data_IF_810943939723
#
_entry.id   IF_810943939723
#
_cell.length_a   1.000
_cell.length_b   1.000
_cell.length_c   1.000
_cell.angle_alpha   90.00
_cell.angle_beta   90.00
_cell.angle_gamma   90.00
#
_symmetry.space_group_name_H-M   'P 1'
#
loop_
_entity.id
_entity.type
_entity.pdbx_description
1 polymer ?
#
# COMPACT_ATOMS: atom_id res chain seq x y z
N UNK A 1 -9.05 -11.14 -6.24
CA UNK A 1 -8.27 -9.61 -5.92
C UNK A 1 -7.42 -9.53 -6.88
N UNK A 2 -6.37 -8.46 -7.30
CA UNK A 2 -5.01 -8.85 -7.81
C UNK A 2 -3.90 -8.85 -6.75
N UNK A 3 -3.30 -10.22 -6.74
CA UNK A 3 -2.14 -10.42 -5.92
C UNK A 3 -1.16 -9.04 -5.22
N UNK A 4 -0.89 -9.68 -3.98
CA UNK A 4 0.21 -8.52 -3.41
C UNK A 4 1.46 -8.59 -4.46
N UNK A 5 2.22 -9.37 -5.25
CA UNK A 5 2.82 -9.02 -5.93
C UNK A 5 2.81 -8.46 -7.37
N UNK A 6 1.72 -8.70 -8.09
CA UNK A 6 1.20 -7.64 -9.32
C UNK A 6 0.96 -6.70 -8.99
N UNK A 7 0.43 -5.80 -7.84
CA UNK A 7 0.35 -4.71 -7.44
C UNK A 7 1.24 -3.80 -7.36
N UNK A 8 2.87 -4.67 -6.37
CA UNK A 8 4.08 -4.22 -6.27
C UNK A 8 4.66 -3.95 -8.37
N UNK A 9 4.44 -4.97 -8.89
CA UNK A 9 5.00 -5.06 -10.21
C UNK A 9 4.49 -3.36 -10.76
N UNK A 10 3.26 -3.43 -10.54
CA UNK A 10 2.34 -2.05 -11.31
C UNK A 10 3.33 -1.21 -11.10
N UNK A 11 3.07 -0.95 -9.35
CA UNK A 11 3.91 0.31 -9.26
C UNK A 11 5.39 0.24 -9.72
N UNK A 12 6.12 -0.72 -9.85
CA UNK A 12 7.74 -0.75 -10.44
C UNK A 12 7.41 -0.28 -11.81
N UNK A 13 7.19 -0.62 -12.72
CA UNK A 13 6.49 -1.03 -13.93
C UNK A 13 6.23 0.78 -14.19
N UNK A 14 5.61 1.57 -13.88
CA UNK A 14 5.07 2.91 -13.99
C UNK A 14 6.23 3.66 -13.90
N UNK A 15 6.74 3.57 -12.44
CA UNK A 15 7.67 4.34 -12.16
C UNK A 15 8.98 3.91 -12.67
N UNK A 16 9.60 3.07 -13.45
CA UNK A 16 10.57 2.44 -14.13
C UNK A 16 10.26 2.83 -15.43
N UNK A 17 9.08 2.95 -16.32
CA UNK A 17 8.45 3.41 -17.68
C UNK A 17 9.30 5.41 -17.50
N UNK A 18 8.93 5.82 -16.63
CA UNK A 18 8.73 7.44 -16.26
C UNK A 18 10.52 7.58 -16.01
N UNK A 19 11.19 7.01 -15.06
CA UNK A 19 12.65 7.15 -14.73
C UNK A 19 13.15 7.28 -16.16
N UNK A 20 12.92 5.86 -17.26
CA UNK A 20 13.97 5.62 -18.30
C UNK A 20 13.63 7.27 -19.19
N UNK A 21 12.31 7.07 -19.61
CA UNK A 21 12.05 8.58 -20.31
C UNK A 21 12.77 9.94 -19.83
N UNK A 22 12.59 10.08 -18.63
CA UNK A 22 13.59 11.16 -18.02
C UNK A 22 15.10 10.90 -18.15
N UNK A 23 15.35 9.82 -17.89
CA UNK A 23 17.21 9.04 -18.32
C UNK A 23 17.01 9.44 -20.08
N UNK A 24 16.41 8.90 -20.91
CA UNK A 24 16.50 9.65 -22.12
C UNK A 24 16.31 10.88 -23.06
N UNK A 25 15.73 11.69 -22.10
CA UNK A 25 16.00 13.08 -21.94
C UNK A 25 17.09 14.12 -21.26
N UNK A 26 17.55 13.27 -20.48
CA UNK A 26 19.06 13.87 -19.61
C UNK A 26 18.34 14.60 -18.54
N UNK A 27 16.91 14.78 -18.01
CA UNK A 27 16.87 15.35 -17.25
C UNK A 27 17.09 14.50 -15.80
N UNK A 28 17.78 14.85 -15.15
CA UNK A 28 18.46 14.42 -13.43
C UNK A 28 17.27 14.72 -12.44
N UNK A 29 16.88 16.23 -12.27
CA UNK A 29 16.05 16.78 -11.59
C UNK A 29 14.67 15.94 -11.56
N UNK A 30 14.19 15.41 -12.63
CA UNK A 30 13.32 14.74 -12.69
C UNK A 30 13.25 12.94 -12.07
N UNK A 31 14.62 12.68 -12.50
CA UNK A 31 14.76 11.47 -12.41
C UNK A 31 15.07 11.73 -10.23
N UNK A 32 15.61 12.39 -10.15
CA UNK A 32 15.57 12.24 -7.96
C UNK A 32 14.56 13.00 -7.38
N UNK A 33 13.13 13.19 -8.29
CA UNK A 33 12.41 13.63 -7.98
C UNK A 33 10.55 11.82 -8.19
N UNK A 34 11.42 11.51 -9.30
CA UNK A 34 10.96 9.86 -9.16
C UNK A 34 10.87 8.67 -8.19
N UNK A 35 12.61 8.69 -8.10
CA UNK A 35 12.94 8.30 -7.18
C UNK A 35 12.19 8.07 -5.67
N UNK A 36 11.53 9.61 -5.00
CA UNK A 36 11.51 9.99 -3.90
C UNK A 36 9.99 9.62 -3.98
N UNK A 37 9.37 9.85 -5.21
CA UNK A 37 8.01 9.89 -5.48
C UNK A 37 8.01 8.35 -5.43
N UNK A 38 8.48 7.25 -5.91
CA UNK A 38 8.24 5.55 -6.06
C UNK A 38 8.81 5.50 -4.47
N UNK A 39 9.62 5.76 -3.57
CA UNK A 39 9.77 5.75 -2.50
C UNK A 39 8.56 5.90 -1.37
N UNK A 40 8.04 7.14 -2.00
CA UNK A 40 7.00 7.23 -0.91
C UNK A 40 5.12 6.80 -1.22
N UNK A 41 5.61 6.23 -2.46
CA UNK A 41 4.33 5.56 -2.96
C UNK A 41 4.22 3.88 -2.62
N UNK A 42 5.47 3.77 -2.64
CA UNK A 42 5.73 1.88 -2.09
C UNK A 42 5.42 1.83 -0.54
N UNK A 43 5.76 2.61 0.24
CA UNK A 43 5.58 2.60 1.96
C UNK A 43 3.92 3.20 1.62
N UNK A 44 3.44 4.09 1.23
CA UNK A 44 1.90 4.40 1.35
C UNK A 44 0.97 2.85 1.11
N UNK A 45 1.74 2.58 -0.17
CA UNK A 45 1.39 0.69 -0.86
C UNK A 45 0.88 -0.29 0.23
N UNK A 46 2.24 -0.27 0.53
CA UNK A 46 2.17 -1.13 1.81
C UNK A 46 1.39 -1.55 2.94
N UNK A 47 1.25 0.02 3.40
CA UNK A 47 0.28 0.72 4.46
C UNK A 47 -1.14 -0.31 4.24
N UNK A 48 -1.45 0.21 2.92
CA UNK A 48 -2.80 -0.03 2.31
C UNK A 48 -3.03 -1.95 1.86
N UNK A 49 -1.50 -2.51 1.77
CA UNK A 49 -1.81 -3.98 1.86
C UNK A 49 -2.01 -4.59 3.05
N UNK A 50 -1.38 -3.93 4.28
CA UNK A 50 -1.00 -4.21 5.09
C UNK A 50 -2.81 -4.07 5.95
N UNK A 51 -3.35 -2.80 5.82
CA UNK A 51 -4.59 -2.90 6.06
C UNK A 51 -5.60 -3.43 5.02
N UNK A 52 -5.62 -3.82 4.07
CA UNK A 52 -6.15 -5.36 3.22
C UNK A 52 -6.13 -6.35 3.88
N UNK A 53 -5.15 -6.88 4.58
CA UNK A 53 -4.68 -7.92 4.83
C UNK A 53 -5.43 -8.34 6.46
N UNK A 54 -5.43 -7.05 7.04
CA UNK A 54 -6.33 -7.14 8.49
C UNK A 54 -7.84 -7.01 7.87
N UNK A 55 -7.94 -6.62 7.18
CA UNK A 55 -9.70 -6.56 6.44
C UNK A 55 -9.88 -7.94 6.27
N UNK A 56 -9.06 -8.90 5.59
CA UNK A 56 -9.03 -10.38 5.60
C UNK A 56 -8.88 -11.41 6.26
N UNK A 57 -8.38 -11.06 7.17
CA UNK A 57 -8.36 -11.75 8.47
C UNK A 57 -9.70 -12.57 8.46
N UNK A 58 -10.11 -13.53 8.59
CA UNK A 58 -11.20 -14.66 8.73
C UNK A 58 -11.26 -14.72 10.30
N UNK A 59 -12.42 -14.13 10.65
CA UNK A 59 -12.42 -14.43 12.12
C UNK A 59 -12.65 -16.04 12.45
N UNK A 60 -11.57 -16.53 13.06
CA UNK A 60 -11.79 -17.41 13.25
C UNK A 60 -11.83 -17.77 15.03
N UNK A 61 -13.33 -18.47 14.85
CA UNK A 61 -13.55 -18.71 16.08
C UNK A 61 -15.42 -17.92 17.08
N UNK A 62 -15.47 -17.07 16.13
CA UNK A 62 -17.11 -16.42 17.08
C UNK A 62 -18.22 -16.06 15.60
N UNK A 63 -19.37 -16.63 16.27
CA UNK A 63 -20.22 -16.31 15.64
C UNK A 63 -20.97 -15.29 16.77
N UNK A 64 -20.56 -13.99 15.91
CA UNK A 64 -20.76 -13.30 16.65
C UNK A 64 -21.72 -12.30 15.41
N UNK A 65 -22.76 -11.60 16.00
CA UNK A 65 -23.65 -10.67 14.88
C UNK A 65 -22.14 -9.72 13.70
N UNK A 66 -22.89 -9.72 12.61
CA UNK A 66 -22.42 -9.09 11.94
C UNK A 66 -21.29 -7.03 12.47
N UNK A 67 -22.29 -6.78 13.16
CA UNK A 67 -21.75 -5.45 13.59
C UNK A 67 -20.75 -5.40 14.75
N UNK A 68 -20.41 -6.67 15.40
CA UNK A 68 -18.86 -6.75 16.20
C UNK A 68 -17.97 -6.88 15.62
N UNK A 69 -17.94 -7.44 14.46
CA UNK A 69 -17.04 -7.79 13.72
C UNK A 69 -16.32 -6.27 12.91
N UNK A 70 -16.93 -5.28 12.63
CA UNK A 70 -16.62 -4.05 11.97
C UNK A 70 -16.23 -3.24 13.19
N UNK A 71 -16.84 -3.21 13.92
CA UNK A 71 -16.45 -2.24 15.45
C UNK A 71 -14.85 -2.76 15.74
N UNK A 72 -14.80 -3.98 15.88
CA UNK A 72 -13.08 -5.18 15.68
C UNK A 72 -12.58 -4.10 15.27
N UNK A 73 -12.84 -3.66 13.20
CA UNK A 73 -12.06 -3.69 12.89
C UNK A 73 -11.50 -2.06 12.83
N UNK A 74 -12.52 -1.61 13.34
CA UNK A 74 -12.59 -0.23 13.24
C UNK A 74 -11.53 -0.24 14.67
N UNK A 75 -11.54 -0.65 15.65
CA UNK A 75 -10.99 -0.40 16.62
C UNK A 75 -9.33 -1.05 16.34
N UNK A 76 -8.83 -2.16 15.63
CA UNK A 76 -8.01 -2.55 15.31
C UNK A 76 -6.71 -1.19 14.44
N UNK A 77 -7.67 -0.41 13.57
CA UNK A 77 -7.47 1.05 12.61
C UNK A 77 -6.99 2.02 14.04
N UNK A 78 -8.00 2.30 14.44
CA UNK A 78 -7.17 2.91 15.72
C UNK A 78 -6.62 3.16 16.51
N UNK A 79 -6.31 1.76 16.74
CA UNK A 79 -5.02 1.45 17.84
C UNK A 79 -3.32 1.95 16.59
N UNK A 80 -3.53 1.39 15.36
CA UNK A 80 -2.24 1.25 14.27
C UNK A 80 -2.26 3.13 13.96
N UNK A 81 -3.14 3.63 14.01
CA UNK A 81 -2.92 5.10 13.99
C UNK A 81 -2.63 5.82 15.18
N UNK A 82 -2.34 5.52 16.38
CA UNK A 82 -2.42 5.96 18.00
C UNK A 82 -0.82 5.85 18.26
N UNK A 83 -0.01 5.28 17.38
CA UNK A 83 1.45 4.65 17.83
C UNK A 83 1.74 5.88 17.53
N UNK A 84 2.22 6.83 17.96
CA UNK A 84 3.07 8.34 17.59
C UNK A 84 3.51 8.38 19.34
#
# INVERSE_FOLDING_TARGET
MRTRERILQSLESVYRSAFEAAQGKGNQERMDVLDLEYQREQLRLELLLDIRDLLQAPEEGKSGSPGSSLLDKAQAIRRLTRLR
#
